data_IF_513443430943
#
_entry.id   IF_513443430943
#
_cell.length_a   1.000
_cell.length_b   1.000
_cell.length_c   1.000
_cell.angle_alpha   90.00
_cell.angle_beta   90.00
_cell.angle_gamma   90.00
#
_symmetry.space_group_name_H-M   'P 1'
#
loop_
_entity.id
_entity.type
_entity.pdbx_description
1 polymer ?
#
# COMPACT_ATOMS: atom_id res chain seq x y z
N UNK A 1 -17.58 -1.06 4.29
CA UNK A 1 -17.98 -0.54 3.23
C UNK A 1 -16.66 -0.41 1.72
N UNK A 2 -17.47 -0.67 0.87
CA UNK A 2 -16.85 -0.89 -0.28
C UNK A 2 -16.63 0.63 -0.84
N UNK A 3 -15.25 1.08 -1.09
CA UNK A 3 -15.32 2.55 -1.96
C UNK A 3 -15.22 2.18 -3.54
N UNK A 4 -15.69 3.42 -4.15
CA UNK A 4 -15.76 3.63 -5.71
C UNK A 4 -15.31 4.48 -5.59
N UNK A 5 -14.79 5.27 -7.08
CA UNK A 5 -14.04 6.55 -7.51
C UNK A 5 -15.28 8.03 -6.73
N UNK A 6 -16.26 7.52 -7.31
CA UNK A 6 -17.61 8.42 -6.60
C UNK A 6 -17.49 8.80 -5.11
N UNK A 7 -17.16 7.73 -4.03
CA UNK A 7 -17.40 7.76 -3.05
C UNK A 7 -15.78 8.19 -2.44
N UNK A 8 -14.65 7.73 -2.81
CA UNK A 8 -13.38 7.98 -2.55
C UNK A 8 -13.11 9.79 -1.99
N UNK A 9 -13.53 10.84 -2.73
CA UNK A 9 -13.24 12.13 -2.16
C UNK A 9 -13.96 12.32 -1.27
N UNK A 10 -14.82 11.61 -0.54
CA UNK A 10 -16.02 11.98 0.38
C UNK A 10 -15.15 11.43 1.37
N UNK A 11 -14.48 10.58 1.22
CA UNK A 11 -13.87 9.39 2.46
C UNK A 11 -12.50 10.11 2.57
N UNK A 12 -12.16 11.04 1.49
CA UNK A 12 -10.76 11.75 2.03
C UNK A 12 -10.66 12.48 2.43
N UNK A 13 -11.52 13.21 3.11
CA UNK A 13 -12.63 14.47 3.58
C UNK A 13 -12.25 13.99 5.33
N UNK A 14 -13.08 12.91 5.52
CA UNK A 14 -12.58 12.52 6.82
C UNK A 14 -11.20 12.16 7.71
N UNK A 15 -10.06 12.16 6.50
CA UNK A 15 -8.85 11.91 7.09
C UNK A 15 -7.93 13.33 7.35
N UNK A 16 -7.22 13.44 8.56
CA UNK A 16 -6.76 14.68 8.91
C UNK A 16 -5.36 14.68 7.87
N UNK A 17 -4.58 13.21 8.02
CA UNK A 17 -3.34 13.55 7.46
C UNK A 17 -3.33 13.00 5.89
N UNK A 18 -4.48 13.21 5.73
CA UNK A 18 -4.94 13.32 3.57
C UNK A 18 -4.85 14.56 3.75
N UNK A 19 -5.88 15.33 4.42
CA UNK A 19 -6.03 16.61 4.19
C UNK A 19 -4.61 17.82 4.38
N UNK A 20 -3.76 17.32 4.79
CA UNK A 20 -2.14 18.00 4.68
C UNK A 20 -1.31 17.87 3.10
N UNK A 21 -2.28 17.03 2.71
CA UNK A 21 -1.32 16.27 1.20
C UNK A 21 -2.07 17.21 0.04
N UNK A 22 -3.51 17.48 0.20
CA UNK A 22 -4.28 17.87 -0.76
C UNK A 22 -4.64 19.56 -0.31
N UNK A 23 -4.40 20.62 -1.30
CA UNK A 23 -4.79 21.88 -1.01
C UNK A 23 -5.99 22.45 -1.36
N UNK A 24 -6.75 21.69 -1.45
CA UNK A 24 -8.38 21.51 -2.16
C UNK A 24 -8.61 20.01 -2.49
N UNK A 25 -9.64 19.26 -1.52
CA UNK A 25 -10.26 18.23 -1.54
C UNK A 25 -11.39 18.11 -2.45
N UNK A 26 -12.13 19.22 -3.01
CA UNK A 26 -12.95 19.16 -4.26
C UNK A 26 -12.78 19.20 -5.37
N UNK A 27 -11.49 19.27 -5.69
CA UNK A 27 -11.06 19.17 -7.21
C UNK A 27 -10.10 18.09 -7.13
N UNK A 28 -10.63 16.91 -6.69
CA UNK A 28 -9.86 15.58 -6.63
C UNK A 28 -10.78 14.70 -8.13
N UNK A 29 -9.15 14.36 -9.02
CA UNK A 29 -9.73 13.10 -9.53
C UNK A 29 -9.46 11.61 -9.20
N UNK A 30 -10.57 10.46 -9.33
CA UNK A 30 -10.02 9.36 -8.73
C UNK A 30 -10.05 8.23 -9.71
N UNK A 31 -8.80 7.89 -10.11
CA UNK A 31 -8.90 6.89 -11.42
C UNK A 31 -8.42 5.38 -10.82
N UNK A 32 -9.68 3.98 -11.03
CA UNK A 32 -9.27 2.82 -10.55
C UNK A 32 -7.98 2.44 -11.64
N UNK A 33 -7.19 1.59 -10.97
CA UNK A 33 -6.10 1.51 -11.74
C UNK A 33 -6.74 -0.71 -11.81
N UNK A 34 -6.79 -0.83 -13.26
CA UNK A 34 -7.49 -2.16 -13.14
C UNK A 34 -6.98 -3.29 -13.48
N UNK A 35 -5.19 -3.21 -13.24
CA UNK A 35 -4.85 -4.30 -13.12
C UNK A 35 -5.18 -5.33 -11.95
N UNK A 36 -5.16 -4.58 -10.88
CA UNK A 36 -5.72 -5.35 -9.37
C UNK A 36 -6.47 -6.45 -9.30
N UNK A 37 -6.07 -7.77 -9.43
CA UNK A 37 -6.93 -9.19 -9.19
C UNK A 37 -7.40 -9.36 -8.17
N UNK A 38 -7.09 -8.23 -6.73
CA UNK A 38 -7.67 -9.13 -5.41
C UNK A 38 -8.09 -7.79 -5.40
N UNK A 39 -7.57 -6.74 -5.07
CA UNK A 39 -7.80 -5.79 -4.42
C UNK A 39 -8.24 -4.78 -5.34
N UNK A 40 -9.48 -3.49 -4.98
CA UNK A 40 -9.23 -1.99 -5.63
C UNK A 40 -8.24 -1.26 -5.33
N UNK A 41 -7.46 -0.63 -6.14
CA UNK A 41 -6.38 0.58 -6.33
C UNK A 41 -7.07 1.85 -6.76
N UNK A 42 -7.14 2.67 -6.17
CA UNK A 42 -7.45 3.75 -6.69
C UNK A 42 -6.56 4.88 -6.13
N UNK A 43 -6.34 5.25 -7.61
CA UNK A 43 -5.05 6.63 -7.53
C UNK A 43 -5.63 7.78 -7.76
N UNK A 44 -5.80 8.91 -6.50
CA UNK A 44 -6.32 9.67 -6.25
C UNK A 44 -5.57 11.01 -6.49
N UNK A 45 -5.24 12.41 -7.82
CA UNK A 45 -4.55 13.20 -7.49
C UNK A 45 -5.65 14.47 -7.43
N UNK A 46 -4.98 15.67 -7.64
CA UNK A 46 -5.27 17.15 -7.37
C UNK A 46 -5.34 17.38 -8.85
N UNK A 47 -6.26 18.00 -9.35
CA UNK A 47 -6.46 18.15 -10.95
C UNK A 47 -5.70 19.79 -10.92
N UNK A 48 -6.09 20.64 -10.51
CA UNK A 48 -5.08 22.20 -10.43
C UNK A 48 -3.68 21.55 -10.19
N UNK A 49 -3.34 20.42 -9.37
CA UNK A 49 -1.97 20.10 -9.03
C UNK A 49 -1.64 18.81 -8.60
N UNK A 50 -0.92 18.00 -9.83
CA UNK A 50 -0.87 16.69 -10.20
C UNK A 50 0.10 16.09 -9.64
N UNK A 51 1.15 16.94 -8.90
CA UNK A 51 1.91 16.19 -7.50
C UNK A 51 1.39 15.75 -6.29
N UNK A 52 0.28 16.61 -6.25
CA UNK A 52 -0.65 15.96 -5.10
C UNK A 52 -1.78 14.73 -5.26
N UNK A 53 -1.17 13.97 -4.90
CA UNK A 53 -1.03 12.47 -4.92
C UNK A 53 -1.22 11.54 -3.80
N UNK A 54 -2.40 10.76 -3.81
CA UNK A 54 -2.26 9.31 -3.01
C UNK A 54 -2.88 8.19 -3.90
N UNK A 55 -2.18 6.72 -3.30
CA UNK A 55 -3.21 5.63 -3.41
C UNK A 55 -3.88 5.11 -2.61
N UNK A 56 -5.00 5.04 -2.58
CA UNK A 56 -6.03 3.92 -1.77
C UNK A 56 -5.91 2.63 -2.36
N UNK A 57 -5.75 1.30 -1.24
CA UNK A 57 -5.99 0.45 -2.06
C UNK A 57 -6.48 -0.56 -0.61
N UNK A 58 -7.35 -1.10 -1.02
CA UNK A 58 -8.89 -1.62 -0.37
C UNK A 58 -9.20 -3.15 -0.81
N UNK A 59 -8.82 -4.05 0.24
CA UNK A 59 -9.80 -5.71 -0.16
C UNK A 59 -11.27 -6.01 0.12
N UNK A 60 -11.49 -6.44 -0.59
CA UNK A 60 -12.36 -6.94 -0.79
C UNK A 60 -12.82 -8.51 -0.10
N UNK A 61 -13.95 -9.03 -0.15
CA UNK A 61 -14.28 -10.48 0.57
C UNK A 61 -14.23 -11.31 -0.80
N UNK A 62 -13.91 -11.27 -2.14
CA UNK A 62 -13.83 -12.02 -3.00
C UNK A 62 -12.64 -11.73 -3.67
N UNK A 63 -12.22 -12.61 -4.43
CA UNK A 63 -11.22 -12.34 -5.90
C UNK A 63 -11.86 -11.61 -7.11
N UNK A 64 -11.60 -10.40 -7.30
CA UNK A 64 -11.78 -9.52 -7.60
C UNK A 64 -11.85 -10.05 -9.50
N UNK A 65 -11.38 -10.80 -9.91
CA UNK A 65 -11.39 -10.86 -11.33
C UNK A 65 -12.70 -11.97 -11.78
N UNK A 66 -13.22 -12.71 -10.71
CA UNK A 66 -13.82 -14.33 -10.84
C UNK A 66 -15.20 -13.38 -9.95
N UNK A 67 -15.09 -12.62 -9.02
CA UNK A 67 -16.48 -12.32 -8.81
C UNK A 67 -16.81 -12.80 -7.24
N UNK A 68 -17.96 -12.64 -6.81
CA UNK A 68 -18.26 -12.96 -5.39
C UNK A 68 -18.75 -14.73 -5.54
N UNK A 69 -18.61 -15.35 -6.66
CA UNK A 69 -18.18 -16.43 -6.31
C UNK A 69 -16.74 -17.51 -5.95
N UNK A 70 -16.31 -16.71 -5.83
CA UNK A 70 -14.78 -17.05 -5.35
C UNK A 70 -14.18 -16.18 -4.06
N UNK A 71 -14.84 -16.59 -2.77
CA UNK A 71 -15.13 -15.90 -1.66
C UNK A 71 -13.27 -15.64 -1.53
N UNK A 72 -12.70 -14.55 -0.57
CA UNK A 72 -11.47 -14.14 -0.37
C UNK A 72 -11.43 -13.29 0.67
N UNK A 73 -10.95 -13.86 2.45
CA UNK A 73 -10.28 -13.09 3.20
C UNK A 73 -10.13 -11.47 3.54
N UNK A 74 -10.75 -10.46 4.08
CA UNK A 74 -10.36 -9.64 3.49
C UNK A 74 -8.94 -8.86 5.11
N UNK A 75 -9.10 -9.94 5.63
CA UNK A 75 -8.25 -9.74 6.71
C UNK A 75 -6.37 -10.05 6.03
N UNK A 76 -6.31 -10.44 4.73
CA UNK A 76 -4.80 -9.98 4.20
C UNK A 76 -4.58 -8.68 3.81
N UNK A 77 -5.56 -7.69 4.09
CA UNK A 77 -4.94 -6.63 4.33
C UNK A 77 -4.24 -5.99 5.53
N UNK A 78 -4.81 -6.63 6.38
CA UNK A 78 -3.90 -6.24 8.10
C UNK A 78 -2.55 -6.84 8.31
N UNK A 79 -2.33 -7.97 7.45
CA UNK A 79 -0.79 -8.66 7.08
C UNK A 79 0.04 -7.43 6.16
N UNK A 80 -1.06 -7.23 5.24
CA UNK A 80 -0.38 -6.10 4.01
C UNK A 80 0.15 -4.74 5.26
N UNK A 81 -1.18 -4.36 6.02
CA UNK A 81 -0.84 -3.24 6.48
C UNK A 81 0.76 -3.22 7.47
N UNK A 82 0.63 -4.40 8.57
CA UNK A 82 1.17 -4.91 9.44
C UNK A 82 3.09 -4.62 8.73
N UNK A 83 2.69 -5.98 7.87
CA UNK A 83 3.87 -5.73 6.82
C UNK A 83 4.80 -4.20 6.50
N UNK A 84 3.23 -3.55 6.00
CA UNK A 84 4.31 -1.93 5.72
C UNK A 84 4.75 -0.89 6.43
N UNK A 85 4.12 -1.37 7.82
CA UNK A 85 4.28 -0.38 9.35
C UNK A 85 5.44 -1.30 9.52
N UNK A 86 5.46 -2.37 10.02
CA UNK A 86 7.03 -3.25 9.71
C UNK A 86 8.43 -2.44 9.42
N UNK A 87 8.24 -3.06 7.91
CA UNK A 87 8.58 -1.98 7.13
C UNK A 87 9.72 -0.29 7.23
N UNK A 88 8.36 0.57 7.25
CA UNK A 88 8.61 1.43 7.42
C UNK A 88 9.41 1.77 8.99
N UNK A 89 9.21 0.95 9.89
CA UNK A 89 10.42 0.91 10.77
C UNK A 89 11.73 0.82 10.86
N UNK A 90 12.09 0.10 9.86
CA UNK A 90 13.17 -0.32 9.45
C UNK A 90 13.92 -0.34 8.15
N UNK A 91 13.16 -0.08 7.30
CA UNK A 91 14.05 0.67 6.00
C UNK A 91 12.59 1.38 5.54
N UNK A 92 12.73 2.81 6.07
CA UNK A 92 11.72 3.74 5.56
C UNK A 92 11.45 4.34 3.64
N UNK A 93 12.78 4.21 3.41
CA UNK A 93 13.29 4.48 2.15
C UNK A 93 13.20 3.26 0.89
N UNK A 94 12.41 2.50 1.53
CA UNK A 94 12.47 1.48 0.63
C UNK A 94 10.43 0.97 0.33
N UNK A 95 10.22 2.18 1.10
CA UNK A 95 8.61 1.64 1.23
C UNK A 95 7.75 2.74 1.26
N UNK A 96 6.49 2.79 0.37
CA UNK A 96 5.52 3.67 0.67
C UNK A 96 5.05 4.72 2.14
N UNK A 97 5.39 5.52 1.84
CA UNK A 97 4.72 6.32 3.37
C UNK A 97 3.37 5.72 3.68
N UNK A 98 2.85 5.85 4.89
CA UNK A 98 1.47 5.24 4.80
C UNK A 98 0.72 6.59 5.85
N UNK A 99 -0.10 7.24 4.90
CA UNK A 99 -0.63 8.26 5.30
C UNK A 99 -1.96 8.06 6.03
N UNK A 100 -2.76 6.63 6.14
CA UNK A 100 -4.20 6.11 6.60
C UNK A 100 -3.93 4.97 6.33
N UNK A 101 -4.41 3.94 7.58
CA UNK A 101 -4.63 2.97 7.89
C UNK A 101 -6.54 2.19 8.35
N UNK A 102 -7.00 1.72 8.13
CA UNK A 102 -8.27 0.88 8.43
C UNK A 102 -8.23 -0.71 8.78
N UNK A 103 -8.27 -1.38 9.82
CA UNK A 103 -8.78 -2.44 9.33
C UNK A 103 -9.75 -3.28 9.00
N UNK A 104 -10.90 -2.13 9.96
CA UNK A 104 -12.16 -2.04 9.49
C UNK A 104 -13.09 -2.01 8.20
N UNK A 105 -12.48 -1.41 7.63
CA UNK A 105 -12.18 -1.06 5.93
C UNK A 105 -11.70 -1.92 5.45
N UNK A 106 -10.77 -2.89 5.51
CA UNK A 106 -9.58 -2.84 4.89
C UNK A 106 -9.07 -2.14 3.91
N UNK A 107 -8.81 -1.46 4.54
CA UNK A 107 -7.73 -0.57 3.34
C UNK A 107 -6.77 0.35 3.65
N UNK A 108 -5.64 0.68 3.23
CA UNK A 108 -4.37 1.60 3.07
C UNK A 108 -4.68 2.95 2.37
N UNK A 109 -4.36 3.74 2.90
CA UNK A 109 -4.15 5.31 2.24
C UNK A 109 -2.65 5.56 2.22
N UNK A 110 -1.95 5.23 0.86
CA UNK A 110 0.02 5.44 1.12
C UNK A 110 0.05 6.59 -0.13
N UNK A 111 1.57 6.66 -0.12
CA UNK A 111 2.28 7.56 -1.17
C UNK A 111 2.05 7.26 -2.78
N UNK A 112 1.79 7.55 -2.88
CA UNK A 112 1.43 7.50 -4.61
C UNK A 112 3.28 7.50 -5.53
N UNK A 113 3.62 6.55 -6.07
CA UNK A 113 5.09 6.24 -6.90
C UNK A 113 5.31 6.30 -7.68
N UNK A 114 4.39 7.88 -8.01
CA UNK A 114 4.37 8.14 -9.54
C UNK A 114 5.98 8.47 -10.26
N UNK A 115 6.82 8.65 -9.35
CA UNK A 115 8.23 8.91 -10.14
C UNK A 115 8.65 7.24 -10.16
N UNK A 116 8.51 6.22 -10.02
CA UNK A 116 8.70 4.85 -9.91
C UNK A 116 8.21 4.33 -11.36
N UNK A 117 8.83 3.05 -11.93
CA UNK A 117 8.40 2.24 -12.63
C UNK A 117 8.58 0.81 -12.31
N UNK A 118 7.83 0.03 -12.25
CA UNK A 118 7.03 -1.44 -11.99
C UNK A 118 8.41 -2.29 -12.89
N UNK A 119 9.70 -2.13 -11.79
CA UNK A 119 10.67 -3.25 -12.13
C UNK A 119 10.60 -4.15 -12.58
N UNK A 120 9.35 -5.06 -12.91
CA UNK A 120 9.01 -6.75 -13.58
C UNK A 120 8.92 -5.59 -15.23
N UNK A 121 8.33 -4.87 -15.56
CA UNK A 121 7.82 -4.67 -16.91
C UNK A 121 9.23 -4.11 -17.53
N UNK A 122 10.03 -3.11 -16.50
CA UNK A 122 11.44 -2.59 -17.05
C UNK A 122 12.18 -3.71 -17.56
N UNK A 123 12.50 -4.90 -16.70
CA UNK A 123 13.23 -6.00 -16.83
C UNK A 123 12.74 -6.48 -18.04
N UNK A 124 11.56 -6.70 -18.08
CA UNK A 124 10.99 -7.60 -19.30
C UNK A 124 11.21 -6.50 -20.24
N UNK A 125 12.10 -5.68 -20.75
CA UNK A 125 12.16 -4.67 -21.61
C UNK A 125 13.86 -4.74 -21.93
N UNK A 126 14.59 -5.55 -20.70
CA UNK A 126 15.94 -5.88 -20.73
C UNK A 126 16.94 -4.27 -20.55
N UNK A 127 15.83 -3.72 -19.24
CA UNK A 127 16.60 -2.40 -18.55
C UNK A 127 17.32 -2.96 -17.77
N UNK A 128 18.59 -2.67 -17.69
CA UNK A 128 19.75 -2.64 -16.16
C UNK A 128 19.70 -1.79 -14.96
N UNK A 129 19.46 -2.49 -14.18
CA UNK A 129 19.03 -1.48 -12.66
C UNK A 129 20.46 -2.06 -11.77
N UNK A 130 21.77 -0.96 -12.16
CA UNK A 130 23.38 -1.81 -11.24
C UNK A 130 22.99 -1.97 -9.93
N UNK A 131 22.24 -1.17 -9.16
CA UNK A 131 21.93 -0.84 -7.63
C UNK A 131 20.89 -1.83 -7.47
N UNK A 132 20.42 -2.83 -8.41
CA UNK A 132 19.27 -3.66 -7.61
C UNK A 132 19.30 -4.33 -6.69
N UNK A 133 20.84 -5.21 -6.79
CA UNK A 133 21.42 -6.23 -5.66
C UNK A 133 21.30 -5.52 -4.57
N UNK A 134 21.97 -4.34 -4.32
CA UNK A 134 21.97 -3.89 -3.46
C UNK A 134 20.95 -2.96 -2.72
N UNK A 135 19.85 -2.90 -3.14
CA UNK A 135 18.78 -2.21 -2.45
C UNK A 135 18.00 -3.42 -2.12
N UNK A 136 17.50 -4.54 -2.84
CA UNK A 136 17.10 -5.46 -2.55
C UNK A 136 17.75 -6.26 -1.45
N UNK A 137 19.11 -6.38 -1.38
CA UNK A 137 19.69 -6.89 -0.45
C UNK A 137 19.53 -6.42 1.02
N UNK A 138 19.51 -5.09 1.02
CA UNK A 138 19.60 -3.82 1.97
C UNK A 138 18.46 -4.19 2.40
N UNK A 139 16.97 -4.07 1.70
CA UNK A 139 15.98 -3.77 2.07
C UNK A 139 15.63 -5.76 3.29
N UNK A 140 15.88 -6.41 2.53
CA UNK A 140 15.89 -7.86 2.71
C UNK A 140 16.68 -7.73 4.17
N UNK A 141 17.58 -7.34 4.58
CA UNK A 141 18.29 -7.45 5.73
C UNK A 141 18.13 -6.92 7.09
N UNK A 142 17.65 -5.56 6.73
CA UNK A 142 17.00 -4.57 7.72
C UNK A 142 15.70 -4.66 7.96
N UNK A 143 14.80 -5.88 6.86
CA UNK A 143 13.34 -5.91 7.18
C UNK A 143 13.16 -7.41 7.98
N UNK A 144 14.03 -8.10 7.79
CA UNK A 144 13.93 -9.68 7.98
C UNK A 144 14.60 -9.86 9.61
N UNK A 145 15.88 -9.56 9.18
CA UNK A 145 16.91 -9.93 10.18
C UNK A 145 16.23 -9.19 11.78
N UNK A 146 15.64 -8.48 11.72
CA UNK A 146 14.61 -8.12 12.84
C UNK A 146 13.75 -9.04 13.37
N UNK A 147 13.56 -9.50 12.83
CA UNK A 147 12.35 -10.73 13.58
C UNK A 147 12.53 -12.30 13.06
N UNK A 148 13.98 -12.37 13.39
CA UNK A 148 14.35 -13.53 13.87
C UNK A 148 14.85 -14.09 15.19
N UNK A 149 15.48 -15.40 15.74
CA UNK A 149 15.62 -15.32 16.97
C UNK A 149 16.49 -15.16 17.81
N UNK A 150 17.35 -14.53 16.74
CA UNK A 150 18.62 -13.40 17.49
C UNK A 150 18.12 -12.14 17.61
N UNK A 151 16.98 -11.80 16.93
CA UNK A 151 16.53 -10.56 17.78
C UNK A 151 15.23 -10.48 18.61
N UNK A 152 14.68 -11.35 18.16
CA UNK A 152 13.18 -11.93 19.25
C UNK A 152 13.64 -12.74 19.90
N UNK A 153 12.84 -12.08 21.30
CA UNK A 153 12.49 -13.17 22.37
C UNK A 153 11.60 -14.41 21.71
N UNK A 154 11.20 -15.49 22.15
CA UNK A 154 9.98 -16.34 21.76
C UNK A 154 9.31 -16.09 22.37
N UNK A 155 8.74 -14.91 23.17
CA UNK A 155 7.31 -14.52 23.75
C UNK A 155 7.06 -13.48 22.55
N UNK A 156 8.22 -12.09 21.77
CA UNK A 156 7.75 -11.58 21.07
C UNK A 156 7.39 -11.96 19.56
N UNK A 157 8.20 -13.19 18.93
CA UNK A 157 7.62 -14.08 17.96
C UNK A 157 6.55 -14.62 17.98
N UNK A 158 6.16 -15.07 19.21
CA UNK A 158 4.81 -15.95 19.47
C UNK A 158 3.95 -14.31 18.85
N UNK A 159 4.10 -13.61 19.68
CA UNK A 159 2.84 -12.16 19.50
C UNK A 159 2.76 -11.80 18.46
N UNK A 160 3.81 -11.65 17.95
CA UNK A 160 4.28 -11.37 15.57
C UNK A 160 3.28 -12.49 15.20
N UNK A 161 3.10 -13.33 15.36
CA UNK A 161 2.88 -14.47 14.27
C UNK A 161 1.17 -14.78 14.91
N UNK A 162 1.15 -14.64 16.69
CA UNK A 162 -0.39 -14.84 16.60
C UNK A 162 -1.63 -13.24 16.65
N UNK A 163 -0.92 -12.23 15.60
CA UNK A 163 -1.95 -10.96 15.35
C UNK A 163 -2.67 -11.66 14.29
#
# INVERSE_FOLDING_TARGET
>A
RQLSPETVPGFLKDIPSVQQIFSDLDDLEVEEVGDGNLNFVYKVRQRKNPEQTVVIKQAVPFLRIVGESWPLSRTRMNFEIQALEHHTKYCPQHVPEIFYSSTDMSLVVMQNLNRHAVLRGEMIFGKIFPKLAEHISSFLANTLFPTTDWCLTGSEKKAMVGR
#
